data_IF_257602127104
#
_entry.id   IF_257602127104
#
_cell.length_a   1.000
_cell.length_b   1.000
_cell.length_c   1.000
_cell.angle_alpha   90.00
_cell.angle_beta   90.00
_cell.angle_gamma   90.00
#
_symmetry.space_group_name_H-M   'P 1'
#
loop_
_entity.id
_entity.type
_entity.pdbx_description
1 polymer ?
#
# COMPACT_ATOMS: atom_id res chain seq x y z
N UNK A 1 81.72 -22.80 -5.03
CA UNK A 1 80.23 -23.51 -4.48
C UNK A 1 80.09 -22.92 -3.24
N UNK A 2 79.36 -21.77 -2.66
CA UNK A 2 78.60 -21.72 -1.35
C UNK A 2 76.95 -22.29 -1.12
N UNK A 3 76.74 -22.77 0.03
CA UNK A 3 75.65 -22.98 0.48
C UNK A 3 75.12 -21.92 0.87
N UNK A 4 73.95 -22.69 1.12
CA UNK A 4 72.88 -22.16 1.84
C UNK A 4 72.14 -20.54 1.88
N UNK A 5 70.42 -20.86 1.78
CA UNK A 5 69.92 -20.29 2.75
C UNK A 5 68.74 -20.28 2.73
N UNK A 6 67.76 -21.10 2.27
CA UNK A 6 65.79 -20.77 1.80
C UNK A 6 65.49 -21.22 3.59
N UNK A 7 65.03 -20.60 4.31
CA UNK A 7 64.21 -20.32 4.87
C UNK A 7 63.69 -19.29 5.45
N UNK A 8 62.89 -18.81 5.41
CA UNK A 8 61.66 -18.05 6.53
C UNK A 8 60.79 -16.76 6.00
N UNK A 9 59.92 -17.56 5.09
CA UNK A 9 58.93 -16.38 5.34
C UNK A 9 57.34 -16.95 5.04
N UNK A 10 57.14 -18.53 5.29
CA UNK A 10 55.76 -18.93 5.32
C UNK A 10 55.04 -18.69 6.55
N UNK A 11 55.45 -18.14 7.77
CA UNK A 11 54.62 -18.13 8.59
C UNK A 11 53.92 -16.44 9.79
N UNK A 12 53.97 -15.51 8.75
CA UNK A 12 53.41 -14.49 8.88
C UNK A 12 51.72 -14.27 7.92
N UNK A 13 51.72 -14.83 6.87
CA UNK A 13 50.71 -14.20 6.24
C UNK A 13 49.36 -15.11 6.73
N UNK A 14 49.83 -16.36 7.65
CA UNK A 14 48.11 -17.13 7.79
C UNK A 14 47.63 -16.86 9.45
N UNK A 15 48.08 -15.88 10.06
CA UNK A 15 48.08 -15.18 11.60
C UNK A 15 47.16 -13.97 11.12
N UNK A 16 47.49 -13.03 10.20
CA UNK A 16 46.55 -12.08 9.85
C UNK A 16 45.39 -12.62 8.90
N UNK A 17 44.79 -13.54 8.50
CA UNK A 17 44.16 -14.11 7.81
C UNK A 17 43.37 -14.51 8.56
N UNK A 18 43.58 -15.42 9.54
CA UNK A 18 42.85 -15.68 10.79
C UNK A 18 42.09 -14.51 11.82
N UNK A 19 43.17 -13.40 12.01
CA UNK A 19 42.43 -12.47 12.88
C UNK A 19 41.44 -11.54 12.20
N UNK A 20 41.70 -11.65 10.92
CA UNK A 20 40.56 -11.09 10.01
C UNK A 20 39.37 -11.70 9.91
N UNK A 21 39.15 -13.29 9.78
CA UNK A 21 38.02 -14.12 9.72
C UNK A 21 37.38 -13.71 11.18
N UNK A 22 38.19 -14.09 12.50
CA UNK A 22 37.84 -13.57 13.93
C UNK A 22 36.86 -12.38 14.11
N UNK A 23 37.48 -11.04 13.47
CA UNK A 23 36.53 -9.85 13.29
C UNK A 23 35.54 -9.70 12.75
N UNK A 24 35.47 -10.47 12.04
CA UNK A 24 34.34 -10.48 10.98
C UNK A 24 33.29 -11.02 11.38
N UNK A 25 33.39 -12.14 11.79
CA UNK A 25 31.98 -12.83 12.06
C UNK A 25 32.01 -12.31 14.00
N UNK A 26 32.63 -11.58 14.72
CA UNK A 26 32.65 -10.94 16.01
C UNK A 26 31.71 -9.66 15.94
N UNK A 27 31.80 -8.94 15.01
CA UNK A 27 31.43 -7.90 14.79
C UNK A 27 29.28 -7.84 14.66
N UNK A 28 29.59 -8.72 13.80
CA UNK A 28 28.13 -9.36 13.44
C UNK A 28 27.53 -9.35 15.10
N UNK A 29 27.76 -10.59 16.18
CA UNK A 29 27.11 -10.72 17.33
C UNK A 29 27.44 -9.46 17.76
N UNK A 30 28.46 -8.53 18.04
CA UNK A 30 28.37 -7.50 18.65
C UNK A 30 27.17 -6.53 18.16
N UNK A 31 26.95 -6.63 16.97
CA UNK A 31 26.15 -5.47 16.43
C UNK A 31 24.70 -5.77 16.95
N UNK A 32 24.32 -7.24 17.28
CA UNK A 32 23.02 -8.18 17.29
C UNK A 32 22.55 -8.00 18.75
N UNK A 33 23.74 -7.69 19.23
CA UNK A 33 23.66 -8.00 20.78
C UNK A 33 23.34 -6.57 21.49
N UNK A 34 24.03 -5.76 20.83
CA UNK A 34 23.60 -3.77 20.83
C UNK A 34 22.18 -3.77 20.88
N UNK A 35 21.62 -4.15 19.29
CA UNK A 35 20.20 -4.07 19.02
C UNK A 35 19.84 -4.74 20.16
N UNK A 36 19.54 -5.47 20.24
CA UNK A 36 18.69 -6.58 21.28
C UNK A 36 18.79 -5.39 23.12
N UNK A 37 19.91 -5.23 23.04
CA UNK A 37 19.69 -4.69 24.81
C UNK A 37 19.25 -2.97 24.57
N UNK A 38 19.24 -2.39 23.22
CA UNK A 38 18.29 -1.40 22.65
C UNK A 38 16.85 -1.77 23.22
N UNK A 39 16.23 -2.89 22.42
CA UNK A 39 15.23 -2.70 22.89
C UNK A 39 14.51 -3.35 23.91
N UNK A 40 15.81 -3.86 24.61
CA UNK A 40 15.30 -4.45 26.23
C UNK A 40 15.08 -3.43 27.55
N UNK A 41 15.93 -2.63 27.00
CA UNK A 41 16.72 -1.02 28.08
C UNK A 41 15.01 0.09 27.48
N UNK A 42 14.49 -0.54 26.48
CA UNK A 42 13.30 0.48 26.34
C UNK A 42 12.24 0.01 26.44
N UNK A 43 12.14 -1.53 27.45
CA UNK A 43 10.74 -2.49 28.05
C UNK A 43 11.14 -1.59 29.34
N UNK A 44 11.96 -1.63 30.16
CA UNK A 44 12.06 -1.02 31.46
C UNK A 44 11.67 -0.01 32.03
N UNK A 45 11.95 1.19 30.86
CA UNK A 45 11.64 2.67 31.46
C UNK A 45 10.41 3.06 31.54
N UNK A 46 9.04 1.84 31.21
CA UNK A 46 7.75 1.97 31.56
C UNK A 46 7.57 1.46 32.77
N UNK A 47 7.67 1.11 34.07
CA UNK A 47 7.29 0.72 35.05
C UNK A 47 8.68 1.45 36.25
N UNK A 48 7.90 2.61 37.13
CA UNK A 48 6.96 2.11 38.14
C UNK A 48 7.00 3.54 39.10
N UNK A 49 5.77 4.23 39.34
CA UNK A 49 5.13 4.68 40.49
C UNK A 49 3.89 5.33 41.02
N UNK A 50 3.82 3.96 41.23
CA UNK A 50 2.06 4.76 42.17
C UNK A 50 2.45 4.47 43.62
N UNK A 51 2.11 6.07 43.80
CA UNK A 51 1.67 6.81 44.97
C UNK A 51 1.88 5.70 46.43
N UNK A 52 1.53 6.57 47.88
CA UNK A 52 0.83 7.66 48.38
C UNK A 52 1.48 8.79 49.77
N UNK A 53 0.60 9.85 49.34
CA UNK A 53 0.64 11.30 50.21
C UNK A 53 1.80 11.53 51.42
N UNK A 54 1.99 12.99 50.89
CA UNK A 54 2.12 14.14 52.36
C UNK A 54 1.70 15.44 51.74
N UNK A 55 1.22 15.91 52.23
CA UNK A 55 0.93 17.61 52.44
C UNK A 55 1.88 18.24 51.94
N UNK A 56 2.15 19.09 51.00
CA UNK A 56 2.83 20.73 51.06
C UNK A 56 2.05 21.66 50.06
N UNK A 57 1.66 22.47 50.58
CA UNK A 57 0.65 23.89 50.23
C UNK A 57 1.68 24.53 49.02
N UNK A 58 0.90 25.56 48.31
CA UNK A 58 1.19 26.24 47.55
C UNK A 58 1.71 26.57 46.33
N UNK A 59 1.17 26.44 44.93
CA UNK A 59 1.16 27.77 43.91
C UNK A 59 -0.27 27.31 42.98
N UNK A 60 -0.81 28.67 43.17
CA UNK A 60 -1.79 29.32 42.30
C UNK A 60 -1.33 28.97 40.74
N UNK A 61 -1.94 28.59 39.86
CA UNK A 61 -2.28 29.29 38.04
C UNK A 61 -2.72 28.31 37.56
N UNK A 62 -3.87 28.75 37.18
CA UNK A 62 -4.90 28.16 36.20
C UNK A 62 -4.64 26.77 35.24
N UNK A 63 -5.66 25.76 35.94
CA UNK A 63 -6.11 24.65 35.10
C UNK A 63 -6.33 25.45 33.02
N UNK A 64 -5.16 24.64 32.33
CA UNK A 64 -5.92 24.52 30.90
C UNK A 64 -6.42 22.97 31.15
N UNK A 65 -7.24 22.87 30.44
CA UNK A 65 -8.44 21.91 30.00
C UNK A 65 -7.35 21.03 29.62
N UNK A 66 -6.99 19.90 29.90
CA UNK A 66 -6.44 18.83 28.68
C UNK A 66 -7.58 18.69 27.99
N UNK A 67 -7.37 19.14 26.93
CA UNK A 67 -8.16 18.93 25.42
C UNK A 67 -8.13 17.41 25.47
N UNK A 68 -8.99 16.18 25.27
CA UNK A 68 -8.71 15.08 24.73
C UNK A 68 -7.86 15.00 23.20
N UNK A 69 -7.03 14.14 23.15
CA UNK A 69 -6.60 13.89 22.10
C UNK A 69 -7.53 13.82 21.06
N UNK A 70 -7.08 14.23 19.26
CA UNK A 70 -8.17 14.38 18.54
C UNK A 70 -8.99 13.19 17.99
N UNK A 71 -8.21 12.03 18.43
CA UNK A 71 -8.22 10.63 18.01
C UNK A 71 -9.35 10.57 18.58
N UNK A 72 -9.66 10.25 20.26
CA UNK A 72 -10.92 10.44 20.75
C UNK A 72 -11.85 11.06 20.73
N UNK A 73 -11.59 12.99 20.55
CA UNK A 73 -13.04 13.49 19.93
C UNK A 73 -13.17 12.82 18.33
N UNK A 74 -12.88 12.32 17.58
CA UNK A 74 -13.18 11.62 16.48
C UNK A 74 -13.53 10.49 16.72
N UNK A 75 -13.33 9.49 17.40
CA UNK A 75 -13.89 8.20 17.98
C UNK A 75 -15.31 8.35 18.28
N UNK A 76 -15.48 9.58 18.97
CA UNK A 76 -16.91 9.83 19.99
C UNK A 76 -18.08 10.23 19.00
N UNK A 77 -17.11 10.77 17.71
CA UNK A 77 -18.32 11.78 16.93
C UNK A 77 -18.26 10.37 15.00
N UNK A 78 -17.62 9.53 15.26
CA UNK A 78 -17.72 9.06 14.49
C UNK A 78 -18.53 7.50 14.11
N UNK A 79 -19.39 7.46 15.11
CA UNK A 79 -19.78 6.18 15.65
C UNK A 79 -21.59 6.25 14.92
N UNK A 80 -21.81 7.48 14.88
CA UNK A 80 -23.09 7.69 14.43
C UNK A 80 -23.13 8.36 13.24
N UNK A 81 -22.48 8.81 12.46
CA UNK A 81 -21.88 9.72 11.36
C UNK A 81 -21.31 8.63 9.99
N UNK A 82 -20.85 7.72 10.32
CA UNK A 82 -20.23 6.78 9.08
C UNK A 82 -21.20 6.02 8.41
N UNK A 83 -22.22 5.79 8.73
CA UNK A 83 -23.74 5.15 7.97
C UNK A 83 -24.83 6.35 7.21
N UNK A 84 -24.61 7.92 7.65
CA UNK A 84 -24.77 8.85 7.22
C UNK A 84 -24.01 9.45 6.23
N UNK A 85 -23.06 9.81 6.81
CA UNK A 85 -21.97 10.36 5.52
C UNK A 85 -21.59 9.41 3.65
N UNK A 86 -21.77 7.97 3.62
CA UNK A 86 -22.34 7.63 2.47
C UNK A 86 -23.81 6.98 2.34
N UNK A 87 -24.59 7.50 3.33
CA UNK A 87 -25.94 7.23 2.84
C UNK A 87 -26.73 7.66 1.65
N UNK A 88 -26.74 7.06 0.92
CA UNK A 88 -28.14 7.36 -0.44
C UNK A 88 -26.72 7.45 -1.85
N UNK A 89 -25.21 7.19 -1.03
CA UNK A 89 -24.77 7.33 -2.63
C UNK A 89 -24.95 6.29 -3.19
N UNK A 90 -25.09 6.69 -4.71
CA UNK A 90 -25.08 6.10 -6.10
C UNK A 90 -24.10 5.97 -6.87
N UNK A 91 -23.66 4.67 -7.29
CA UNK A 91 -22.37 4.27 -8.19
C UNK A 91 -23.52 3.31 -9.35
N UNK A 92 -23.24 4.50 -10.48
CA UNK A 92 -23.12 3.32 -12.06
C UNK A 92 -22.15 2.91 -12.44
N UNK A 93 -22.25 1.61 -12.52
CA UNK A 93 -21.22 0.54 -13.36
C UNK A 93 -22.16 0.53 -15.08
N UNK A 94 -20.51 0.77 -15.68
CA UNK A 94 -20.44 0.72 -16.94
C UNK A 94 -20.74 -0.37 -17.46
N UNK A 95 -21.45 -0.80 -18.80
CA UNK A 95 -21.83 -2.43 -19.11
C UNK A 95 -20.64 -2.28 -20.55
N UNK A 96 -19.19 -2.51 -19.98
CA UNK A 96 -18.17 -2.49 -21.50
C UNK A 96 -18.24 -4.02 -21.97
N UNK A 97 -17.68 -4.08 -22.76
CA UNK A 97 -17.24 -5.09 -23.97
C UNK A 97 -16.09 -5.79 -22.80
N UNK A 98 -16.42 -7.28 -23.38
CA UNK A 98 -15.77 -8.07 -22.44
C UNK A 98 -13.80 -8.51 -22.51
N UNK A 99 -13.81 -7.28 -23.90
CA UNK A 99 -12.47 -7.20 -24.18
C UNK A 99 -11.91 -6.34 -23.00
N UNK A 100 -12.39 -5.51 -22.46
CA UNK A 100 -12.12 -4.64 -21.39
C UNK A 100 -11.46 -5.36 -19.73
N UNK A 101 -12.79 -6.51 -19.89
CA UNK A 101 -13.26 -7.48 -18.22
C UNK A 101 -12.95 -8.88 -18.58
N UNK A 102 -13.95 -9.24 -19.00
CA UNK A 102 -13.97 -10.84 -18.70
C UNK A 102 -13.42 -11.58 -19.47
N UNK A 103 -12.71 -11.25 -20.88
CA UNK A 103 -11.98 -11.81 -21.17
C UNK A 103 -10.79 -11.79 -20.81
N UNK A 104 -10.29 -11.06 -19.98
CA UNK A 104 -8.99 -10.97 -18.93
C UNK A 104 -8.84 -12.27 -18.25
N UNK A 105 -10.28 -12.14 -17.79
CA UNK A 105 -10.19 -13.36 -16.25
C UNK A 105 -10.10 -14.78 -17.29
N UNK A 106 -11.17 -14.76 -18.06
CA UNK A 106 -11.26 -16.31 -19.12
C UNK A 106 -9.96 -16.58 -19.55
N UNK A 107 -8.81 -15.48 -20.02
CA UNK A 107 -7.26 -16.11 -20.26
C UNK A 107 -6.34 -16.41 -19.00
N UNK A 108 -7.07 -15.71 -17.95
CA UNK A 108 -6.23 -15.87 -16.61
C UNK A 108 -6.75 -16.26 -15.48
N UNK A 109 -7.25 -17.62 -14.53
CA UNK A 109 -7.39 -17.30 -13.55
C UNK A 109 -6.84 -16.52 -12.33
N UNK A 110 -5.63 -16.58 -12.29
CA UNK A 110 -4.39 -15.70 -11.79
C UNK A 110 -5.64 -13.65 -11.53
N UNK A 111 -6.24 -13.32 -13.15
CA UNK A 111 -6.57 -11.85 -12.79
C UNK A 111 -7.79 -11.96 -11.30
N UNK A 112 -8.79 -12.77 -10.99
CA UNK A 112 -9.53 -12.94 -10.49
C UNK A 112 -9.36 -13.99 -8.60
N UNK A 113 -7.97 -14.13 -8.81
CA UNK A 113 -7.52 -15.08 -6.95
C UNK A 113 -6.39 -14.48 -6.83
N UNK A 114 -5.60 -13.62 -7.36
CA UNK A 114 -4.28 -13.19 -6.81
C UNK A 114 -4.26 -11.79 -6.20
N UNK A 115 -3.22 -11.69 -6.06
CA UNK A 115 -2.91 -9.82 -5.59
C UNK A 115 -3.42 -9.08 -6.42
N UNK A 116 -3.91 -9.33 -7.61
CA UNK A 116 -4.02 -7.97 -8.78
C UNK A 116 -5.98 -7.96 -9.03
N UNK A 117 -6.37 -9.22 -8.61
CA UNK A 117 -8.07 -9.21 -8.10
C UNK A 117 -8.92 -8.00 -8.03
N UNK A 118 -8.07 -6.99 -7.34
CA UNK A 118 -8.90 -5.59 -6.47
C UNK A 118 -9.77 -5.39 -7.60
N UNK A 119 -9.77 -5.15 -8.84
CA UNK A 119 -10.83 -4.26 -9.69
C UNK A 119 -11.53 -5.65 -10.10
N UNK A 120 -11.43 -6.48 -9.67
CA UNK A 120 -12.48 -7.64 -10.00
C UNK A 120 -13.44 -7.95 -8.96
N UNK A 121 -12.84 -7.68 -7.72
CA UNK A 121 -13.28 -7.82 -6.54
C UNK A 121 -14.05 -6.35 -6.07
N UNK A 122 -13.68 -5.48 -6.30
CA UNK A 122 -14.56 -4.43 -6.54
C UNK A 122 -15.88 -4.32 -7.36
N UNK A 123 -15.10 -4.59 -8.37
CA UNK A 123 -16.38 -4.79 -9.49
C UNK A 123 -17.45 -5.71 -9.37
N UNK A 124 -17.56 -7.06 -8.73
CA UNK A 124 -18.44 -7.75 -8.18
C UNK A 124 -18.84 -7.18 -7.28
N UNK A 125 -18.68 -6.92 -6.35
CA UNK A 125 -18.93 -6.12 -5.07
C UNK A 125 -20.16 -5.40 -5.70
N UNK A 126 -19.84 -4.29 -6.53
CA UNK A 126 -20.67 -3.26 -6.65
C UNK A 126 -21.59 -3.84 -7.53
N UNK A 127 -21.57 -4.61 -8.61
CA UNK A 127 -22.70 -5.30 -9.17
C UNK A 127 -23.40 -6.22 -7.85
N UNK A 128 -23.31 -6.62 -7.00
CA UNK A 128 -24.21 -7.20 -6.11
C UNK A 128 -24.36 -6.00 -5.13
N UNK A 129 -23.92 -4.94 -4.42
CA UNK A 129 -24.06 -3.41 -3.66
C UNK A 129 -25.56 -3.11 -3.84
N UNK A 130 -26.18 -2.47 -2.87
CA UNK A 130 -27.19 -1.72 -3.09
C UNK A 130 -27.00 -0.41 -3.40
N UNK A 131 -25.63 0.09 -3.18
CA UNK A 131 -25.15 1.27 -3.77
C UNK A 131 -25.48 1.24 -5.45
N UNK A 132 -25.31 0.50 -6.05
CA UNK A 132 -25.27 0.36 -7.80
C UNK A 132 -26.49 1.00 -7.88
N UNK A 133 -26.34 1.99 -8.52
CA UNK A 133 -27.89 2.40 -9.19
C UNK A 133 -27.93 2.21 -11.09
N UNK A 134 -29.02 1.88 -11.63
CA UNK A 134 -28.61 1.15 -13.35
C UNK A 134 -29.33 2.52 -13.89
N UNK A 135 -29.85 3.78 -13.63
CA UNK A 135 -30.00 4.86 -14.00
C UNK A 135 -28.49 5.70 -13.70
N UNK A 136 -27.97 6.19 -14.73
CA UNK A 136 -26.77 6.86 -14.55
C UNK A 136 -27.66 8.68 -14.50
N UNK A 137 -28.59 9.13 -14.55
CA UNK A 137 -28.88 9.94 -13.74
C UNK A 137 -29.15 10.34 -12.29
N UNK A 138 -29.06 9.17 -11.75
CA UNK A 138 -29.00 9.21 -9.96
C UNK A 138 -27.62 9.41 -9.54
N UNK A 139 -26.81 8.87 -10.42
CA UNK A 139 -25.18 8.60 -9.73
C UNK A 139 -24.83 9.52 -9.53
N UNK A 140 -24.02 9.50 -8.55
CA UNK A 140 -22.65 10.31 -8.24
C UNK A 140 -21.99 9.90 -8.57
N UNK A 141 -20.94 8.85 -8.60
CA UNK A 141 -20.12 8.17 -9.17
C UNK A 141 -20.34 7.57 -10.42
N UNK A 142 -19.20 7.16 -11.35
CA UNK A 142 -19.25 6.36 -12.27
C UNK A 142 -18.32 5.02 -12.53
N UNK A 143 -18.60 3.87 -11.84
CA UNK A 143 -17.24 2.94 -11.87
C UNK A 143 -17.04 2.65 -13.20
N UNK A 144 -15.82 2.16 -14.03
CA UNK A 144 -15.79 1.90 -15.16
C UNK A 144 -14.57 0.15 -15.08
N UNK A 145 -15.38 -0.23 -14.99
CA UNK A 145 -14.85 -1.69 -14.97
C UNK A 145 -13.14 -2.75 -16.21
N UNK A 146 -12.26 -1.52 -15.96
CA UNK A 146 -11.46 -1.67 -17.10
C UNK A 146 -9.95 -2.67 -16.39
N UNK A 147 -10.02 -4.16 -16.67
CA UNK A 147 -9.12 -4.64 -16.02
C UNK A 147 -7.36 -4.82 -16.29
N UNK A 148 -6.90 -3.38 -16.09
CA UNK A 148 -5.74 -3.31 -16.63
C UNK A 148 -4.41 -3.93 -15.93
N UNK A 149 -4.82 -4.35 -14.89
CA UNK A 149 -3.61 -5.49 -14.40
C UNK A 149 -3.42 -6.60 -14.29
N UNK A 150 -4.67 -6.97 -15.19
CA UNK A 150 -4.46 -8.78 -15.80
C UNK A 150 -3.40 -8.98 -16.74
N UNK A 151 -2.50 -8.63 -17.37
CA UNK A 151 -2.24 -8.99 -18.33
C UNK A 151 -0.26 -9.62 -17.66
N UNK A 152 -0.63 -10.98 -17.82
CA UNK A 152 0.07 -11.20 -16.85
C UNK A 152 1.54 -11.95 -17.82
N UNK A 153 2.70 -11.73 -17.58
CA UNK A 153 3.65 -12.17 -18.18
C UNK A 153 4.39 -13.67 -17.94
N UNK A 154 4.11 -14.31 -18.25
CA UNK A 154 4.39 -16.01 -18.68
C UNK A 154 5.91 -16.16 -18.31
N UNK A 155 6.66 -14.87 -18.01
CA UNK A 155 8.39 -15.38 -17.64
C UNK A 155 8.19 -15.08 -16.01
N UNK A 156 7.74 -14.52 -15.58
CA UNK A 156 7.85 -14.40 -14.04
C UNK A 156 6.61 -14.25 -13.21
N UNK A 157 5.98 -14.22 -13.88
CA UNK A 157 4.21 -14.23 -13.31
C UNK A 157 3.52 -12.79 -12.88
N UNK A 158 4.49 -11.83 -12.52
CA UNK A 158 3.94 -10.64 -13.02
C UNK A 158 2.87 -9.81 -13.43
N UNK A 159 2.15 -9.37 -13.22
CA UNK A 159 1.61 -8.21 -14.45
C UNK A 159 2.53 -7.25 -15.40
N UNK A 160 2.32 -7.46 -16.47
CA UNK A 160 2.82 -6.30 -17.36
C UNK A 160 1.96 -5.40 -17.95
N UNK A 161 2.54 -4.11 -17.20
CA UNK A 161 1.69 -2.43 -17.45
C UNK A 161 2.19 -2.29 -18.91
N UNK A 162 2.30 -2.76 -19.53
CA UNK A 162 3.06 -2.45 -21.14
C UNK A 162 1.61 -1.93 -22.09
N UNK A 163 0.34 -3.01 -21.75
CA UNK A 163 -0.99 -2.38 -22.70
C UNK A 163 -1.30 -1.31 -21.88
N UNK A 164 -1.18 -0.92 -20.46
CA UNK A 164 -2.38 -0.02 -19.64
C UNK A 164 -2.46 1.09 -20.43
N UNK A 165 -1.70 1.70 -20.75
CA UNK A 165 -2.22 2.80 -21.27
C UNK A 165 -3.04 2.64 -22.90
N UNK A 166 -3.00 1.65 -23.44
CA UNK A 166 -3.61 1.88 -24.71
C UNK A 166 -4.85 1.31 -24.37
N UNK A 167 -5.29 0.43 -23.14
CA UNK A 167 -6.50 -0.14 -22.94
C UNK A 167 -7.33 0.83 -22.58
N UNK A 168 -6.91 1.34 -21.63
CA UNK A 168 -7.63 2.64 -20.99
C UNK A 168 -8.12 3.74 -21.59
N UNK A 169 -6.91 4.00 -22.94
CA UNK A 169 -7.55 5.18 -23.88
C UNK A 169 -8.75 4.30 -24.77
N UNK A 170 -8.61 3.33 -25.11
CA UNK A 170 -9.80 2.66 -25.96
C UNK A 170 -10.83 2.48 -24.78
N UNK A 171 -10.46 2.14 -23.76
CA UNK A 171 -11.66 2.67 -22.80
C UNK A 171 -12.84 4.14 -23.45
N UNK A 172 -11.68 4.99 -22.95
CA UNK A 172 -12.25 6.22 -22.85
C UNK A 172 -13.02 6.58 -23.91
N UNK A 173 -12.32 6.04 -25.50
CA UNK A 173 -12.40 6.62 -26.61
C UNK A 173 -14.05 5.82 -26.23
N UNK A 174 -13.85 4.56 -26.13
CA UNK A 174 -15.73 3.70 -26.48
C UNK A 174 -16.86 4.68 -25.60
N UNK A 175 -16.26 4.81 -24.37
CA UNK A 175 -17.01 5.45 -23.33
C UNK A 175 -17.94 6.59 -24.04
N UNK A 176 -16.59 7.62 -24.57
CA UNK A 176 -17.05 8.75 -25.27
C UNK A 176 -17.96 8.55 -26.46
N UNK A 177 -17.61 7.92 -26.89
CA UNK A 177 -18.78 7.78 -28.11
C UNK A 177 -20.15 6.57 -28.04
N UNK A 178 -20.21 6.15 -27.32
CA UNK A 178 -21.58 5.37 -26.21
C UNK A 178 -22.18 6.00 -24.96
N UNK A 179 -21.69 6.81 -24.52
CA UNK A 179 -22.39 6.57 -23.56
C UNK A 179 -22.44 8.77 -23.05
N UNK A 180 -23.04 9.27 -23.03
CA UNK A 180 -23.22 10.56 -23.06
C UNK A 180 -22.80 11.62 -21.76
N UNK A 181 -22.65 10.58 -20.55
CA UNK A 181 -22.39 10.66 -19.86
C UNK A 181 -20.63 11.11 -19.26
N UNK A 182 -20.14 10.78 -20.12
CA UNK A 182 -18.16 10.85 -19.93
C UNK A 182 -17.77 12.05 -20.32
N UNK A 183 -18.23 13.03 -21.47
CA UNK A 183 -18.65 14.01 -21.71
C UNK A 183 -19.49 15.27 -21.01
N UNK A 184 -19.66 14.81 -19.98
CA UNK A 184 -20.62 16.10 -18.86
C UNK A 184 -19.53 16.55 -17.87
N UNK A 185 -18.49 15.63 -17.58
CA UNK A 185 -16.96 15.94 -16.76
C UNK A 185 -16.14 15.65 -17.40
N UNK A 186 -15.74 15.11 -18.36
CA UNK A 186 -14.66 14.69 -19.11
C UNK A 186 -13.90 13.64 -18.01
N UNK A 187 -15.00 13.05 -17.60
CA UNK A 187 -14.56 11.72 -16.35
C UNK A 187 -13.67 12.10 -15.25
N UNK A 188 -13.83 13.28 -14.79
CA UNK A 188 -13.83 13.87 -13.33
C UNK A 188 -14.84 13.35 -12.50
N UNK A 189 -15.97 12.21 -12.66
CA UNK A 189 -16.43 11.55 -11.73
C UNK A 189 -16.75 10.13 -11.88
N UNK A 190 -15.77 9.71 -12.97
CA UNK A 190 -15.26 8.59 -13.30
C UNK A 190 -13.97 7.70 -12.90
N UNK A 191 -14.29 6.43 -12.12
CA UNK A 191 -13.44 6.40 -11.18
C UNK A 191 -12.84 4.26 -11.95
N UNK A 192 -11.70 4.69 -11.91
CA UNK A 192 -10.75 3.59 -12.61
C UNK A 192 -10.04 2.91 -11.31
N UNK A 193 -9.89 1.72 -11.19
CA UNK A 193 -9.16 1.20 -10.31
C UNK A 193 -7.98 0.24 -11.00
N UNK A 194 -6.84 0.91 -10.43
CA UNK A 194 -5.07 -0.29 -10.86
C UNK A 194 -4.50 -0.48 -9.23
N UNK A 195 -4.36 -2.00 -9.23
CA UNK A 195 -4.02 -2.72 -8.12
C UNK A 195 -2.43 -2.64 -8.38
N UNK A 196 -1.96 -2.43 -9.09
CA UNK A 196 -0.29 -2.04 -9.22
C UNK A 196 0.19 -0.60 -9.26
N UNK A 197 1.43 -0.58 -8.58
CA UNK A 197 2.04 0.77 -8.94
C UNK A 197 2.84 0.28 -10.27
N UNK A 198 2.30 1.27 -11.24
CA UNK A 198 3.11 1.51 -12.13
C UNK A 198 4.47 2.81 -11.26
N UNK A 199 5.64 2.52 -12.32
CA UNK A 199 6.60 3.58 -11.69
C UNK A 199 5.97 4.37 -11.49
N UNK A 200 6.72 5.88 -10.77
CA UNK A 200 6.45 6.90 -9.98
C UNK A 200 5.89 7.92 -11.57
N UNK A 201 6.69 7.57 -12.63
CA UNK A 201 6.41 8.17 -14.07
C UNK A 201 5.28 8.51 -14.74
N UNK A 202 4.13 7.11 -14.31
CA UNK A 202 3.27 6.62 -14.78
C UNK A 202 2.11 6.33 -13.54
N UNK A 203 2.23 7.09 -12.75
CA UNK A 203 1.14 7.83 -11.75
C UNK A 203 -0.32 7.97 -12.51
N UNK A 204 -0.94 6.42 -12.56
CA UNK A 204 -2.33 6.29 -13.99
C UNK A 204 -3.60 6.92 -12.70
N UNK A 205 -3.21 7.48 -11.76
CA UNK A 205 -4.15 7.78 -10.98
C UNK A 205 -4.24 9.13 -10.92
N UNK A 206 -3.51 10.07 -12.01
CA UNK A 206 -3.57 11.14 -11.45
C UNK A 206 -3.59 12.14 -13.07
N UNK A 207 -3.21 11.28 -14.27
CA UNK A 207 -3.22 12.28 -15.53
C UNK A 207 -3.96 10.87 -16.71
N UNK A 208 -5.76 11.01 -16.62
CA UNK A 208 -6.46 10.88 -17.70
C UNK A 208 -7.12 12.59 -17.72
N UNK A 209 -6.41 13.28 -17.99
CA UNK A 209 -6.75 14.58 -18.67
C UNK A 209 -5.94 15.29 -19.35
#
# INVERSE_FOLDING_TARGET
MQLNNINNNRGGNKRNIFIFFFFRNYYTWILWFFLSLYFFTSYFSVEDQSSPSSIRLLSNHKTSSSFPSRALIESSATKTTSFGLFSGMKIYVYDLPASFNDDWVTASDRCATHLFAAVVAIHRALLSSDVRTLDPEEADFFFVPVYVSCNFSTSNGFPSLSHARSLLSSAVDFLSDHYPFWDRTQGSDHVFVASQLAPANDVVFGYFF
#
